data_IF_440931996127
#
_entry.id   IF_440931996127
#
_cell.length_a   1.000
_cell.length_b   1.000
_cell.length_c   1.000
_cell.angle_alpha   90.00
_cell.angle_beta   90.00
_cell.angle_gamma   90.00
#
_symmetry.space_group_name_H-M   'P 1'
#
loop_
_entity.id
_entity.type
_entity.pdbx_description
1 polymer ?
#
# COMPACT_ATOMS: atom_id res chain seq x y z
N UNK A 1 -0.92 13.54 -14.13
CA UNK A 1 -1.14 15.35 -13.27
C UNK A 1 -0.55 14.94 -12.19
N UNK A 2 0.18 15.94 -11.75
CA UNK A 2 0.99 16.04 -10.28
C UNK A 2 -0.02 17.44 -9.21
N UNK A 3 -1.04 17.35 -9.63
CA UNK A 3 -1.93 18.50 -8.99
C UNK A 3 -1.23 19.81 -9.16
N UNK A 4 -0.41 20.26 -10.51
CA UNK A 4 0.49 21.83 -10.86
C UNK A 4 1.69 21.62 -10.03
N UNK A 5 1.98 20.81 -8.85
CA UNK A 5 3.12 20.84 -8.50
C UNK A 5 4.33 20.55 -9.27
N UNK A 6 5.29 21.08 -9.00
CA UNK A 6 7.15 20.97 -9.99
C UNK A 6 7.58 20.57 -8.72
N UNK A 7 8.18 19.31 -9.04
CA UNK A 7 9.34 18.09 -8.47
C UNK A 7 10.06 18.68 -9.12
N UNK A 8 11.41 18.77 -8.64
CA UNK A 8 12.95 18.85 -9.47
C UNK A 8 13.43 17.96 -8.19
N UNK A 9 13.92 16.79 -9.07
CA UNK A 9 14.90 15.26 -8.57
C UNK A 9 16.33 16.29 -8.19
N UNK A 10 16.55 15.60 -6.60
CA UNK A 10 18.21 16.11 -6.61
C UNK A 10 18.82 15.08 -7.12
N UNK A 11 18.38 14.03 -7.66
CA UNK A 11 19.52 12.91 -8.07
C UNK A 11 18.37 11.87 -9.47
N UNK A 12 19.49 11.24 -10.28
CA UNK A 12 18.73 10.41 -11.25
C UNK A 12 19.46 8.99 -11.16
N UNK A 13 18.42 8.31 -11.74
CA UNK A 13 19.16 6.70 -11.60
C UNK A 13 20.39 6.31 -12.51
N UNK A 14 21.12 7.47 -13.46
CA UNK A 14 22.45 7.51 -14.54
C UNK A 14 23.34 8.12 -12.54
N UNK A 15 23.10 8.31 -11.66
CA UNK A 15 24.18 8.30 -10.58
C UNK A 15 24.24 6.98 -10.07
N UNK A 16 25.56 6.22 -10.18
CA UNK A 16 26.08 4.93 -9.39
C UNK A 16 25.67 5.21 -7.64
N UNK A 17 25.29 5.63 -7.49
CA UNK A 17 24.55 6.06 -5.53
C UNK A 17 23.75 4.84 -5.14
N UNK A 18 24.10 3.98 -4.02
CA UNK A 18 23.30 3.21 -3.52
C UNK A 18 22.57 3.58 -2.60
N UNK A 19 21.25 2.89 -2.23
CA UNK A 19 20.62 3.07 -1.58
C UNK A 19 19.78 2.03 -0.34
N UNK A 20 19.58 2.31 0.56
CA UNK A 20 19.40 1.50 1.75
C UNK A 20 17.42 1.32 1.39
N UNK A 21 16.48 2.22 1.04
CA UNK A 21 15.09 2.07 1.33
C UNK A 21 14.89 3.28 -0.08
N UNK A 22 14.19 2.41 -0.87
CA UNK A 22 13.73 3.06 -2.29
C UNK A 22 12.20 2.74 -2.20
N UNK A 23 11.16 4.10 -2.07
CA UNK A 23 9.68 4.13 -2.03
C UNK A 23 9.46 4.71 -3.45
N UNK A 24 8.59 3.33 -4.34
CA UNK A 24 8.02 3.76 -5.51
C UNK A 24 6.47 4.05 -4.87
N UNK A 25 6.24 5.47 -4.95
CA UNK A 25 5.02 5.86 -5.13
C UNK A 25 4.08 5.91 -6.01
N UNK A 26 2.73 5.75 -5.71
CA UNK A 26 1.31 5.60 -6.38
C UNK A 26 1.44 6.64 -7.68
N UNK A 27 0.80 6.47 -8.70
CA UNK A 27 0.68 7.22 -9.97
C UNK A 27 -0.61 6.65 -10.48
N UNK A 28 -1.21 8.21 -10.85
CA UNK A 28 -2.34 8.55 -11.15
C UNK A 28 -2.60 8.19 -13.00
N UNK A 29 -3.48 7.76 -13.13
CA UNK A 29 -3.45 6.70 -14.77
C UNK A 29 -2.67 5.37 -14.60
N UNK A 30 -1.98 5.69 -16.09
CA UNK A 30 -1.46 3.76 -16.16
C UNK A 30 -0.01 3.85 -15.51
N UNK A 31 0.55 3.04 -14.81
CA UNK A 31 2.03 3.25 -14.53
C UNK A 31 3.21 2.53 -15.71
N UNK A 32 2.38 1.75 -16.34
CA UNK A 32 3.14 1.28 -17.45
C UNK A 32 3.51 2.15 -18.82
N UNK A 33 3.15 3.30 -18.65
CA UNK A 33 3.21 4.25 -19.27
C UNK A 33 4.24 5.01 -19.37
N UNK A 34 4.70 5.14 -17.84
CA UNK A 34 6.12 5.97 -17.22
C UNK A 34 7.12 4.94 -17.56
N UNK A 35 6.93 3.43 -17.06
CA UNK A 35 8.22 2.74 -17.34
C UNK A 35 8.37 2.41 -19.11
N UNK A 36 7.45 2.79 -19.90
CA UNK A 36 7.82 2.62 -21.36
C UNK A 36 8.32 4.16 -21.94
N UNK A 37 8.51 4.82 -21.12
CA UNK A 37 8.56 6.36 -21.51
C UNK A 37 10.96 6.17 -21.24
N UNK A 38 10.85 5.58 -19.96
CA UNK A 38 11.88 5.83 -19.29
C UNK A 38 12.18 4.10 -19.17
N UNK A 39 12.75 3.09 -19.73
CA UNK A 39 12.79 1.87 -19.39
C UNK A 39 14.14 1.46 -18.35
N UNK A 40 15.24 2.30 -18.15
CA UNK A 40 16.27 2.34 -17.36
C UNK A 40 16.06 1.74 -16.35
N UNK A 41 14.73 2.47 -15.94
CA UNK A 41 14.51 2.07 -14.53
C UNK A 41 13.99 1.16 -13.84
N UNK A 42 13.87 -0.01 -14.71
CA UNK A 42 13.62 -1.67 -14.14
C UNK A 42 14.93 -1.74 -13.78
N UNK A 43 16.08 -1.96 -15.09
CA UNK A 43 17.31 -2.77 -14.84
C UNK A 43 17.79 -1.89 -13.07
N UNK A 44 17.60 -0.80 -13.17
CA UNK A 44 18.00 0.18 -11.74
C UNK A 44 17.64 -0.29 -10.55
N UNK A 45 16.33 -0.42 -10.98
CA UNK A 45 15.76 -1.06 -9.33
C UNK A 45 16.18 -2.23 -8.95
N UNK A 46 16.41 -3.16 -9.82
CA UNK A 46 16.83 -4.40 -9.83
C UNK A 46 17.99 -4.24 -9.50
N UNK A 47 19.46 -3.65 -9.80
CA UNK A 47 20.36 -3.06 -9.59
C UNK A 47 20.56 -2.96 -7.76
N UNK A 48 19.37 -2.39 -7.48
CA UNK A 48 19.44 -1.47 -6.09
C UNK A 48 19.15 -2.64 -5.28
N UNK A 49 17.97 -3.44 -5.90
CA UNK A 49 17.66 -4.73 -4.43
C UNK A 49 18.74 -5.79 -4.37
N UNK A 50 19.39 -6.14 -5.63
CA UNK A 50 20.89 -6.91 -5.69
C UNK A 50 21.99 -6.27 -4.78
N UNK A 51 22.11 -4.97 -4.47
CA UNK A 51 22.86 -4.71 -3.43
C UNK A 51 22.42 -4.07 -2.11
N UNK A 52 21.35 -4.73 -1.91
CA UNK A 52 20.54 -4.72 -0.64
C UNK A 52 19.36 -3.98 -0.15
N UNK A 53 18.48 -2.74 -1.17
CA UNK A 53 17.80 -1.97 -0.90
C UNK A 53 16.71 -2.48 -0.54
N UNK A 54 15.82 -2.32 0.42
CA UNK A 54 14.36 -2.46 0.30
C UNK A 54 13.88 -1.59 -0.14
N UNK A 55 12.66 -2.56 -1.23
CA UNK A 55 11.70 -1.29 -2.45
C UNK A 55 10.33 -1.54 -1.37
N UNK A 56 9.54 -0.33 -1.54
CA UNK A 56 8.54 -0.42 -0.67
C UNK A 56 7.78 0.36 -2.34
N UNK A 57 6.55 -0.37 -2.67
CA UNK A 57 5.60 -0.05 -3.55
C UNK A 57 4.33 0.23 -3.06
N UNK A 58 3.84 1.31 -3.58
CA UNK A 58 2.72 1.68 -3.01
C UNK A 58 1.39 1.93 -4.39
N UNK A 59 0.55 1.12 -4.13
CA UNK A 59 -0.82 1.33 -4.92
C UNK A 59 -0.50 0.97 -5.81
N UNK A 60 -0.61 1.63 -7.34
CA UNK A 60 -0.15 1.48 -8.83
C UNK A 60 1.40 1.42 -8.99
N UNK A 61 1.69 1.89 -8.22
CA UNK A 61 3.24 1.94 -7.96
C UNK A 61 3.66 0.86 -7.94
N UNK A 62 3.26 -0.48 -7.61
CA UNK A 62 3.81 -2.42 -7.30
C UNK A 62 4.22 -2.24 -8.55
N UNK A 63 3.11 -2.03 -10.10
CA UNK A 63 3.58 -2.03 -10.68
C UNK A 63 4.99 -1.73 -11.30
N UNK A 64 5.74 -1.28 -11.15
CA UNK A 64 7.09 -0.70 -11.34
C UNK A 64 8.14 -2.11 -10.63
N UNK A 65 7.59 -2.52 -9.66
CA UNK A 65 8.29 -3.84 -8.69
C UNK A 65 7.60 -5.32 -9.78
N UNK A 66 6.64 -5.20 -10.32
CA UNK A 66 6.05 -6.88 -10.90
C UNK A 66 7.25 -6.21 -12.04
N UNK A 67 7.29 -5.66 -13.03
CA UNK A 67 8.17 -5.41 -14.26
C UNK A 67 9.51 -5.56 -14.15
N UNK A 68 9.88 -5.70 -12.84
CA UNK A 68 11.33 -5.73 -12.63
C UNK A 68 11.62 -7.35 -12.51
N UNK A 69 10.55 -7.77 -12.45
CA UNK A 69 10.51 -9.78 -12.11
C UNK A 69 10.75 -10.01 -10.89
N UNK A 70 11.47 -9.03 -10.09
CA UNK A 70 11.52 -9.73 -8.42
C UNK A 70 10.49 -10.06 -7.50
N UNK A 71 9.37 -9.79 -8.10
CA UNK A 71 7.50 -10.27 -7.76
C UNK A 71 7.63 -11.86 -8.38
N UNK A 72 8.10 -11.95 -8.88
CA UNK A 72 7.91 -13.72 -9.61
C UNK A 72 7.75 -14.88 -8.47
N UNK A 73 6.90 -15.67 -8.47
CA UNK A 73 6.46 -16.39 -7.26
C UNK A 73 6.82 -15.87 -5.91
N UNK A 74 6.45 -14.71 -5.55
CA UNK A 74 6.30 -14.03 -4.54
C UNK A 74 4.80 -13.44 -4.45
N UNK A 75 4.44 -13.00 -2.92
CA UNK A 75 3.22 -12.49 -2.50
C UNK A 75 3.48 -10.90 -2.75
N UNK A 76 2.07 -10.58 -3.47
CA UNK A 76 2.26 -8.71 -3.51
C UNK A 76 0.58 -8.35 -3.19
N UNK A 77 0.64 -7.36 -3.26
CA UNK A 77 -0.98 -6.46 -3.12
C UNK A 77 -0.32 -5.50 -3.44
N UNK A 78 -1.64 -4.87 -4.06
CA UNK A 78 -1.45 -3.33 -5.11
C UNK A 78 -2.94 -2.96 -5.19
N UNK A 79 -3.08 -1.95 -5.66
CA UNK A 79 -4.37 -1.15 -5.39
C UNK A 79 -5.47 -1.49 -5.89
N UNK A 80 -6.41 -1.83 -5.07
CA UNK A 80 -7.88 -2.56 -5.54
C UNK A 80 -8.19 -2.40 -6.65
N UNK A 81 -8.30 -1.24 -7.20
CA UNK A 81 -8.77 -1.46 -9.07
C UNK A 81 -8.38 -1.56 -10.16
N UNK A 82 -6.86 -2.46 -9.58
CA UNK A 82 -5.94 -2.61 -10.16
C UNK A 82 -5.73 -4.18 -10.40
N UNK A 83 -6.10 -5.20 -9.47
CA UNK A 83 -6.37 -6.45 -9.18
C UNK A 83 -6.47 -7.40 -10.51
N UNK A 84 -7.55 -7.11 -10.69
CA UNK A 84 -7.87 -8.16 -11.86
C UNK A 84 -6.79 -7.98 -12.82
N UNK A 85 -6.39 -6.99 -13.61
CA UNK A 85 -5.43 -6.72 -14.44
C UNK A 85 -4.10 -6.88 -13.91
N UNK A 86 -3.61 -6.32 -12.48
CA UNK A 86 -2.39 -7.11 -12.14
C UNK A 86 -2.14 -8.70 -12.36
N UNK A 87 -3.17 -9.38 -11.50
CA UNK A 87 -3.48 -10.97 -11.67
C UNK A 87 -3.16 -11.67 -13.16
N UNK A 88 -3.96 -10.62 -14.23
CA UNK A 88 -3.78 -11.16 -15.01
C UNK A 88 -2.47 -10.90 -16.25
N UNK A 89 -1.75 -9.55 -16.01
CA UNK A 89 -0.54 -9.20 -16.29
C UNK A 89 0.62 -10.43 -15.91
N UNK A 90 0.67 -10.46 -14.29
CA UNK A 90 1.49 -10.94 -13.48
C UNK A 90 1.26 -12.31 -13.29
N UNK A 91 0.83 -13.49 -13.95
CA UNK A 91 0.54 -14.57 -13.25
C UNK A 91 1.49 -15.38 -11.96
N UNK A 92 2.46 -14.81 -12.31
CA UNK A 92 3.76 -16.28 -11.33
C UNK A 92 3.51 -15.18 -10.36
N UNK A 93 2.74 -13.88 -9.86
CA UNK A 93 2.88 -13.31 -8.39
C UNK A 93 1.85 -13.56 -7.90
N UNK A 94 1.96 -14.17 -6.76
CA UNK A 94 1.14 -14.58 -6.05
C UNK A 94 -0.14 -13.32 -5.48
N UNK A 95 -0.74 -13.04 -5.91
CA UNK A 95 -1.45 -11.55 -5.71
C UNK A 95 -2.68 -11.72 -4.35
N UNK A 96 -2.47 -11.22 -3.67
CA UNK A 96 -3.05 -11.09 -1.91
C UNK A 96 -4.24 -10.03 -1.95
N UNK A 97 -5.36 -10.10 -1.67
CA UNK A 97 -6.46 -9.33 -2.26
C UNK A 97 -7.01 -8.47 -0.61
N UNK A 98 -6.52 -9.53 -0.02
CA UNK A 98 -7.20 -8.49 1.37
C UNK A 98 -6.04 -8.07 1.97
N UNK A 99 -4.80 -8.71 2.41
CA UNK A 99 -3.64 -7.74 2.58
C UNK A 99 -3.44 -6.55 2.33
N UNK A 100 -3.23 -5.77 3.39
CA UNK A 100 -3.06 -4.30 2.71
C UNK A 100 -1.51 -3.86 2.31
N UNK A 101 -0.23 -5.00 3.30
CA UNK A 101 0.92 -4.86 3.01
C UNK A 101 1.24 -6.27 2.85
N UNK A 102 2.47 -6.34 2.12
CA UNK A 102 2.80 -7.69 1.97
C UNK A 102 4.36 -7.59 1.48
N UNK A 103 5.25 -8.50 2.21
CA UNK A 103 7.00 -8.47 2.38
C UNK A 103 6.89 -9.72 1.85
N UNK A 104 8.01 -9.56 1.16
CA UNK A 104 8.77 -10.59 0.22
C UNK A 104 10.71 -10.61 0.26
N UNK A 105 11.24 -10.74 0.65
CA UNK A 105 13.19 -10.59 0.28
C UNK A 105 13.10 -9.08 -0.13
N UNK A 106 12.85 -8.25 1.26
CA UNK A 106 12.82 -6.72 0.83
C UNK A 106 11.92 -6.30 0.14
N UNK A 107 10.96 -7.09 -0.16
CA UNK A 107 9.92 -6.47 -1.61
C UNK A 107 9.02 -6.35 -0.33
N UNK A 108 8.25 -4.64 -0.39
CA UNK A 108 7.01 -4.63 0.26
C UNK A 108 6.23 -4.08 -0.47
N UNK A 109 5.05 -4.32 -0.77
CA UNK A 109 3.94 -3.82 -1.32
C UNK A 109 2.57 -3.72 -0.58
N UNK A 110 1.80 -2.28 -0.49
CA UNK A 110 1.10 -1.67 -0.07
C UNK A 110 -0.15 -1.25 -0.83
N UNK A 111 -1.28 -1.00 -0.38
CA UNK A 111 -2.68 -1.36 -1.16
C UNK A 111 -3.12 0.38 -1.48
N UNK A 112 -2.53 1.49 -0.32
CA UNK A 112 -2.74 2.94 -0.35
C UNK A 112 -1.72 3.25 0.42
N UNK A 113 -1.60 4.85 0.50
CA UNK A 113 -0.81 5.53 1.08
C UNK A 113 -0.89 5.45 2.65
N UNK A 114 -2.38 4.64 3.35
CA UNK A 114 -1.76 4.93 5.12
C UNK A 114 -1.27 3.34 5.38
N UNK A 115 -1.42 2.60 4.09
CA UNK A 115 -0.50 1.46 4.65
C UNK A 115 1.04 1.49 4.38
N UNK A 116 1.31 1.77 3.48
CA UNK A 116 2.68 2.87 3.50
C UNK A 116 3.18 3.45 4.41
N UNK A 117 2.76 3.99 5.27
CA UNK A 117 2.86 5.09 6.29
C UNK A 117 3.11 3.96 7.47
N UNK A 118 2.30 3.01 7.80
CA UNK A 118 2.79 2.15 8.59
C UNK A 118 3.68 1.63 8.06
N UNK A 119 3.96 1.10 7.01
CA UNK A 119 4.92 0.33 7.22
C UNK A 119 6.43 1.45 6.67
N UNK A 120 6.33 2.58 6.69
CA UNK A 120 7.44 3.12 6.68
C UNK A 120 7.80 3.28 8.21
N UNK A 121 6.49 3.27 9.10
CA UNK A 121 6.55 3.33 10.76
C UNK A 121 7.64 2.32 11.39
N UNK A 122 7.26 1.12 10.80
CA UNK A 122 7.78 -0.23 11.23
C UNK A 122 8.99 -0.03 10.52
N UNK A 123 9.33 0.33 9.32
CA UNK A 123 11.21 0.13 8.76
C UNK A 123 11.61 1.51 9.60
N UNK A 124 11.68 2.49 10.41
CA UNK A 124 11.82 3.51 11.41
C UNK A 124 12.27 2.98 12.78
N UNK A 125 11.15 2.02 12.77
CA UNK A 125 11.46 1.15 14.05
C UNK A 125 12.45 0.25 13.94
N UNK A 126 12.91 -0.54 12.85
CA UNK A 126 13.41 -1.60 12.46
C UNK A 126 14.91 -0.60 12.66
N UNK A 127 15.04 0.42 12.16
CA UNK A 127 16.65 1.21 11.63
C UNK A 127 16.72 1.80 13.11
N UNK A 128 15.66 2.86 13.85
CA UNK A 128 15.91 3.49 14.61
C UNK A 128 15.90 3.25 16.41
N UNK A 129 14.90 1.66 16.14
CA UNK A 129 14.27 1.29 17.34
C UNK A 129 12.80 1.87 17.59
N UNK A 130 12.02 1.52 18.72
CA UNK A 130 10.82 1.56 19.00
C UNK A 130 10.51 3.13 19.60
N UNK A 131 11.81 3.59 20.36
CA UNK A 131 11.38 4.58 21.23
C UNK A 131 11.21 5.93 20.24
N UNK A 132 11.89 5.46 19.18
CA UNK A 132 12.11 6.77 17.74
C UNK A 132 10.56 6.61 17.32
N UNK A 133 10.39 5.05 17.04
CA UNK A 133 9.12 4.88 15.96
C UNK A 133 7.97 5.84 17.42
N UNK A 134 7.91 5.18 18.31
CA UNK A 134 6.70 5.65 18.56
C UNK A 134 6.63 7.69 19.20
N UNK A 135 7.79 8.36 19.39
CA UNK A 135 7.76 9.88 19.14
C UNK A 135 7.20 10.09 17.76
N UNK A 136 7.71 9.58 16.69
CA UNK A 136 6.81 9.84 15.43
C UNK A 136 5.86 9.77 15.17
N UNK A 137 5.07 8.40 15.95
CA UNK A 137 3.77 8.02 16.17
C UNK A 137 2.87 8.95 16.81
N UNK A 138 3.33 9.67 17.96
CA UNK A 138 2.93 10.55 18.67
C UNK A 138 2.27 11.58 17.98
N UNK A 139 3.42 12.38 17.57
CA UNK A 139 3.20 13.30 16.22
C UNK A 139 2.66 13.04 14.86
N UNK A 140 2.41 12.16 14.54
CA UNK A 140 1.40 11.88 13.20
C UNK A 140 0.32 10.93 13.49
N UNK A 141 0.10 10.84 14.43
CA UNK A 141 -0.86 9.41 15.00
C UNK A 141 -2.52 9.76 13.84
N UNK A 142 -2.54 10.64 14.15
CA UNK A 142 -3.76 11.18 13.12
C UNK A 142 -3.43 10.12 11.72
N UNK A 143 -2.99 10.02 11.25
CA UNK A 143 -2.19 9.55 9.93
C UNK A 143 -1.95 8.36 10.49
N UNK A 144 -1.62 7.83 10.95
CA UNK A 144 -0.82 5.95 10.93
C UNK A 144 -1.91 5.37 12.28
N UNK A 145 -2.30 4.15 11.73
CA UNK A 145 -3.07 3.48 12.96
C UNK A 145 -1.73 2.53 13.83
N UNK A 146 -2.38 2.00 14.98
CA UNK A 146 -1.87 1.85 16.15
C UNK A 146 -1.87 0.66 16.08
N UNK A 147 -0.27 -0.06 15.95
CA UNK A 147 -0.17 -1.78 15.96
C UNK A 147 1.35 -1.51 16.15
N UNK A 148 1.50 -2.29 17.28
CA UNK A 148 3.07 -2.61 17.60
C UNK A 148 3.53 -3.88 16.87
N UNK A 149 2.76 -4.74 15.98
CA UNK A 149 3.02 -6.07 15.34
C UNK A 149 3.55 -5.64 14.01
N UNK A 150 3.69 -6.67 13.06
CA UNK A 150 4.60 -6.49 11.58
C UNK A 150 3.30 -6.14 11.31
N UNK A 151 3.38 -5.35 10.33
CA UNK A 151 2.44 -4.54 9.34
C UNK A 151 1.72 -5.45 8.34
N UNK A 152 2.69 -6.48 7.76
CA UNK A 152 2.63 -6.79 6.38
C UNK A 152 2.18 -8.38 6.47
N UNK A 153 1.75 -9.07 5.49
CA UNK A 153 1.58 -10.43 5.27
C UNK A 153 2.54 -10.97 4.45
N UNK A 154 3.30 -12.31 4.71
CA UNK A 154 3.94 -12.84 4.12
C UNK A 154 3.39 -14.21 3.89
N UNK A 155 3.68 -14.75 3.04
CA UNK A 155 2.85 -16.58 2.69
C UNK A 155 3.05 -17.50 3.83
N UNK A 156 2.06 -18.11 4.76
CA UNK A 156 1.91 -18.33 5.61
C UNK A 156 1.45 -17.55 6.90
N UNK A 157 2.01 -16.37 6.78
CA UNK A 157 1.54 -15.50 7.74
C UNK A 157 0.16 -15.20 8.27
N UNK A 158 -0.11 -14.67 9.41
CA UNK A 158 -1.63 -13.83 9.74
C UNK A 158 -1.83 -12.49 8.83
N UNK A 159 -3.09 -12.15 8.58
CA UNK A 159 -3.74 -11.03 7.97
C UNK A 159 -3.64 -9.97 9.19
N UNK A 160 -2.71 -8.91 8.92
CA UNK A 160 -2.20 -8.10 10.01
C UNK A 160 -3.17 -6.98 10.00
N UNK A 161 -3.39 -6.04 8.74
CA UNK A 161 -4.19 -4.99 8.59
C UNK A 161 -5.42 -5.03 7.71
N UNK A 162 -6.31 -4.94 7.55
CA UNK A 162 -7.65 -4.83 6.78
C UNK A 162 -8.40 -3.56 6.61
N UNK A 163 -8.06 -2.92 5.21
CA UNK A 163 -8.57 -1.88 4.42
C UNK A 163 -9.60 -1.86 4.39
N UNK A 164 -10.40 -3.48 4.34
CA UNK A 164 -11.89 -3.16 3.34
C UNK A 164 -12.99 -2.04 3.75
N UNK A 165 -13.11 -1.54 4.57
CA UNK A 165 -13.62 -0.55 5.06
C UNK A 165 -13.18 0.24 4.33
N UNK A 166 -12.13 1.44 4.28
CA UNK A 166 -11.78 1.98 3.60
C UNK A 166 -11.71 2.05 1.97
N UNK A 167 -12.08 0.59 1.58
CA UNK A 167 -12.17 0.48 0.42
C UNK A 167 -13.69 -0.02 0.13
N UNK A 168 -14.37 -0.22 0.65
CA UNK A 168 -15.91 0.00 0.88
C UNK A 168 -16.26 1.15 1.04
N UNK A 169 -15.95 2.44 1.77
CA UNK A 169 -16.22 3.45 1.25
C UNK A 169 -15.70 4.41 -0.11
N UNK A 170 -14.93 4.10 -0.16
CA UNK A 170 -13.61 4.66 -1.94
C UNK A 170 -15.06 3.56 -2.86
N UNK A 171 -15.71 2.38 -3.04
CA UNK A 171 -16.44 2.06 -4.11
C UNK A 171 -17.94 2.94 -3.95
N UNK A 172 -17.98 2.98 -2.63
CA UNK A 172 -19.39 3.73 -2.33
C UNK A 172 -19.53 5.09 -3.06
N UNK A 173 -18.34 5.54 -2.91
CA UNK A 173 -18.24 7.36 -3.36
C UNK A 173 -18.01 7.72 -5.01
N UNK A 174 -17.85 6.17 -5.78
CA UNK A 174 -17.71 5.88 -6.87
C UNK A 174 -18.96 5.44 -7.88
N UNK A 175 -20.27 4.90 -6.81
CA UNK A 175 -20.66 4.04 -7.33
C UNK A 175 -21.97 4.79 -6.97
N UNK A 176 -22.27 6.03 -6.69
CA UNK A 176 -23.02 6.55 -5.94
C UNK A 176 -24.55 7.11 -7.11
N UNK A 177 -23.87 6.97 -7.91
CA UNK A 177 -25.23 6.81 -9.65
C UNK A 177 -25.91 5.76 -9.47
N UNK A 178 -25.94 4.89 -8.54
CA UNK A 178 -26.19 3.55 -8.70
C UNK A 178 -26.97 3.07 -7.26
N UNK A 179 -27.67 2.26 -7.55
CA UNK A 179 -28.44 1.39 -5.81
C UNK A 179 -27.40 0.86 -5.11
N UNK A 180 -26.72 1.19 -4.02
CA UNK A 180 -25.63 0.53 -2.88
C UNK A 180 -26.39 0.26 -2.13
N UNK A 181 -26.52 -1.57 -2.55
CA UNK A 181 -26.43 -2.06 -1.58
C UNK A 181 -25.76 -3.17 -0.60
N UNK A 182 -25.62 -3.39 0.95
CA UNK A 182 -24.53 -3.70 1.64
C UNK A 182 -24.14 -5.14 1.17
N UNK A 183 -24.98 -5.94 0.58
CA UNK A 183 -24.57 -6.89 -0.21
C UNK A 183 -22.86 -7.22 -1.42
N UNK A 184 -24.04 -6.09 -2.29
CA UNK A 184 -23.07 -5.80 -3.25
C UNK A 184 -21.32 -4.90 -2.75
N UNK A 185 -21.41 -4.06 -1.71
CA UNK A 185 -20.36 -3.53 -0.97
C UNK A 185 -19.93 -4.78 -0.74
N UNK A 186 -20.06 -5.48 0.59
CA UNK A 186 -19.10 -6.88 0.91
C UNK A 186 -18.70 -8.07 -0.38
N UNK A 187 -19.22 -8.00 -1.47
CA UNK A 187 -18.87 -8.78 -2.50
C UNK A 187 -18.02 -7.85 -3.24
N UNK A 188 -17.78 -6.89 -3.44
CA UNK A 188 -16.93 -5.95 -4.13
C UNK A 188 -15.64 -5.99 -2.88
N UNK A 189 -15.53 -6.29 -1.49
CA UNK A 189 -14.36 -5.73 -0.57
C UNK A 189 -14.51 -7.39 -0.70
N UNK A 190 -14.58 -8.95 -1.41
CA UNK A 190 -14.25 -9.66 -1.00
C UNK A 190 -14.43 -10.54 -0.04
N UNK A 191 -15.79 -9.90 1.02
CA UNK A 191 -15.97 -10.86 2.21
C UNK A 191 -17.43 -11.06 2.48
N UNK A 192 -17.29 -11.73 3.10
CA UNK A 192 -18.80 -12.58 3.80
C UNK A 192 -19.91 -11.22 4.20
N UNK A 193 -21.02 -11.19 4.01
CA UNK A 193 -22.04 -9.48 4.51
C UNK A 193 -21.60 -9.64 5.65
N UNK A 194 -22.28 -10.68 6.65
CA UNK A 194 -22.17 -11.01 8.00
C UNK A 194 -20.72 -9.91 8.69
N UNK A 195 -19.64 -10.41 8.08
CA UNK A 195 -17.73 -9.82 8.45
C UNK A 195 -18.18 -8.17 7.85
N UNK A 196 -18.42 -8.29 6.78
CA UNK A 196 -18.53 -6.72 6.33
C UNK A 196 -19.47 -5.65 7.28
N UNK A 197 -20.43 -6.29 7.41
CA UNK A 197 -21.97 -5.20 8.75
C UNK A 197 -21.01 -5.09 9.83
N UNK A 198 -20.55 -6.25 10.71
CA UNK A 198 -20.29 -6.04 11.93
C UNK A 198 -18.29 -4.90 11.43
N UNK A 199 -17.58 -5.63 10.30
CA UNK A 199 -16.55 -4.16 10.66
C UNK A 199 -17.21 -2.62 10.35
N UNK A 200 -18.13 -2.84 9.57
CA UNK A 200 -18.34 -1.68 8.84
C UNK A 200 -19.37 -0.62 10.54
N UNK A 201 -19.80 -1.30 11.21
CA UNK A 201 -20.63 -0.43 12.52
C UNK A 201 -19.60 -0.22 13.41
N UNK A 202 -18.72 -0.88 13.35
CA UNK A 202 -17.24 -1.06 14.75
C UNK A 202 -16.35 0.35 13.93
N UNK A 203 -16.20 0.54 12.76
CA UNK A 203 -15.47 1.83 12.81
C UNK A 203 -16.21 2.69 12.11
N UNK A 204 -17.94 3.13 11.95
CA UNK A 204 -18.62 4.19 12.14
C UNK A 204 -18.86 4.51 13.43
N UNK A 205 -18.91 3.83 14.55
CA UNK A 205 -18.73 3.85 16.16
C UNK A 205 -17.61 4.71 16.20
N UNK A 206 -16.43 4.34 16.08
CA UNK A 206 -15.13 4.52 16.56
C UNK A 206 -15.05 5.98 16.05
N UNK A 207 -15.12 6.17 14.67
CA UNK A 207 -15.39 7.35 14.00
C UNK A 207 -16.42 8.82 14.38
N UNK A 208 -17.68 8.28 15.21
CA UNK A 208 -18.06 9.43 16.35
C UNK A 208 -17.60 9.29 17.65
N UNK A 209 -16.84 8.23 18.03
CA UNK A 209 -16.61 8.52 19.21
C UNK A 209 -15.29 9.50 19.35
N UNK A 210 -14.49 9.50 18.21
CA UNK A 210 -13.21 10.59 17.91
C UNK A 210 -13.52 12.15 17.65
N UNK A 211 -15.13 12.34 17.35
CA UNK A 211 -14.96 13.68 17.07
C UNK A 211 -16.08 13.97 18.68
N UNK A 212 -15.87 13.20 19.65
CA UNK A 212 -16.73 14.46 20.78
C UNK A 212 -15.37 14.18 21.82
N UNK A 213 -14.23 14.06 21.79
CA UNK A 213 -13.42 14.59 23.06
C UNK A 213 -12.42 15.98 22.28
N UNK A 214 -12.78 16.92 21.88
CA UNK A 214 -12.43 17.85 21.43
C UNK A 214 -13.05 19.32 21.85
N UNK A 215 -13.69 19.45 22.97
CA UNK A 215 -14.15 20.96 23.90
C UNK A 215 -14.04 20.16 25.46
N UNK A 216 -13.44 20.19 25.96
CA UNK A 216 -13.39 20.48 27.27
C UNK A 216 -11.67 21.37 27.83
#
# INVERSE_FOLDING_TARGET
MTAGLRLQPDITYDDEQLFDILILPPMWGNPLQSIRRDPKIIPWLVKQHQKGAKLVATGTGVLWLAETGLLDHEVATTHWYYYDNFAARYPNITLNRQASITAANNLFCTTSINSQSEMILYLIAQLFGQPIANTIETHYGHEISKTSQQPFYQIGGQLQFDESIALAQEWMKRNLSHAITAQSVADHCGMPLRSFNRKFTDQSVKRRINTCNAFV
#
